data_IF_662760158047
#
_entry.id   IF_662760158047
#
_cell.length_a   1.000
_cell.length_b   1.000
_cell.length_c   1.000
_cell.angle_alpha   90.00
_cell.angle_beta   90.00
_cell.angle_gamma   90.00
#
_symmetry.space_group_name_H-M   'P 1'
#
loop_
_entity.id
_entity.type
_entity.pdbx_description
1 polymer ?
#
# COMPACT_ATOMS: atom_id res chain seq x y z
N UNK A 1 -21.50 2.37 -0.15
CA UNK A 1 -21.72 2.69 -1.00
C UNK A 1 -22.80 2.26 -2.32
N UNK A 2 -23.78 3.12 -2.60
CA UNK A 2 -24.66 2.74 -3.35
C UNK A 2 -24.64 2.34 -5.13
N UNK A 3 -24.52 0.94 -5.64
CA UNK A 3 -24.50 0.78 -6.76
C UNK A 3 -25.82 0.67 -7.24
N UNK A 4 -26.30 1.40 -8.44
CA UNK A 4 -27.48 1.31 -9.56
C UNK A 4 -27.66 0.41 -9.88
N UNK A 5 -28.53 -0.98 -9.80
CA UNK A 5 -28.87 -1.64 -10.37
C UNK A 5 -30.07 -1.66 -11.67
N UNK A 6 -30.32 -1.38 -12.54
CA UNK A 6 -31.65 -0.95 -13.49
C UNK A 6 -32.93 -1.47 -12.35
N UNK A 7 -33.73 -0.46 -12.49
CA UNK A 7 -35.35 -0.61 -12.07
C UNK A 7 -35.31 -1.43 -11.14
N UNK A 8 -35.53 -0.89 -9.87
CA UNK A 8 -36.30 -1.42 -8.64
C UNK A 8 -35.77 -2.25 -7.64
N UNK A 9 -34.11 -2.50 -7.07
CA UNK A 9 -33.60 -2.97 -6.25
C UNK A 9 -32.28 -2.61 -5.88
N UNK A 10 -32.02 -2.01 -4.71
CA UNK A 10 -30.74 -1.36 -4.40
C UNK A 10 -29.94 -2.29 -4.19
N UNK A 11 -28.74 -3.03 -4.85
CA UNK A 11 -27.47 -3.82 -4.43
C UNK A 11 -27.03 -3.59 -2.79
N UNK A 12 -27.70 -3.72 -1.87
CA UNK A 12 -26.72 -3.80 -0.90
C UNK A 12 -25.36 -4.55 -1.36
N UNK A 13 -24.51 -4.35 -0.95
CA UNK A 13 -23.15 -5.14 -0.44
C UNK A 13 -22.88 -4.91 0.97
N UNK A 14 -23.65 -6.41 1.27
CA UNK A 14 -23.88 -6.87 2.56
C UNK A 14 -22.21 -7.43 2.48
N UNK A 15 -20.92 -6.37 3.23
CA UNK A 15 -19.87 -7.00 4.42
C UNK A 15 -20.43 -7.95 4.73
N UNK A 16 -20.42 -9.41 4.82
CA UNK A 16 -20.10 -9.86 5.65
C UNK A 16 -19.13 -9.93 6.24
N UNK A 17 -19.87 -9.14 8.20
CA UNK A 17 -18.65 -9.43 9.19
C UNK A 17 -18.70 -10.66 9.57
N UNK A 18 -17.40 -11.13 9.50
CA UNK A 18 -17.32 -12.66 9.93
C UNK A 18 -17.43 -13.21 11.54
N UNK A 19 -18.23 -13.55 11.57
CA UNK A 19 -18.84 -14.46 13.22
C UNK A 19 -17.23 -14.18 13.90
N UNK A 20 -16.86 -13.38 14.67
CA UNK A 20 -15.26 -13.27 15.70
C UNK A 20 -15.19 -14.64 16.12
N UNK A 21 -15.37 -15.77 16.05
CA UNK A 21 -15.33 -17.04 16.73
C UNK A 21 -14.57 -17.65 15.86
N UNK A 22 -14.51 -17.77 14.53
CA UNK A 22 -13.88 -19.01 13.70
C UNK A 22 -12.87 -17.89 13.53
N UNK A 23 -11.63 -18.45 13.77
CA UNK A 23 -10.00 -18.20 12.71
C UNK A 23 -10.46 -18.62 11.54
N UNK A 24 -10.58 -18.04 10.41
CA UNK A 24 -11.11 -18.07 9.05
C UNK A 24 -9.47 -18.49 8.60
N UNK A 25 -8.89 -19.42 8.65
CA UNK A 25 -7.90 -20.28 8.11
C UNK A 25 -7.37 -19.65 6.58
N UNK A 26 -8.16 -18.66 6.32
CA UNK A 26 -7.74 -18.54 4.40
C UNK A 26 -8.59 -16.71 4.52
N UNK A 27 -8.07 -16.37 5.73
CA UNK A 27 -8.57 -14.70 5.92
C UNK A 27 -8.85 -13.98 4.03
N UNK A 28 -10.42 -13.52 4.08
CA UNK A 28 -10.54 -12.84 2.74
C UNK A 28 -10.41 -11.62 2.71
N UNK A 29 -9.54 -11.20 4.00
CA UNK A 29 -8.98 -9.64 3.50
C UNK A 29 -7.66 -9.79 3.09
N UNK A 30 -6.93 -9.03 2.35
CA UNK A 30 -5.79 -8.73 2.41
C UNK A 30 -4.93 -7.06 2.49
N UNK A 31 -4.25 -7.64 3.34
CA UNK A 31 -3.83 -5.99 3.83
C UNK A 31 -2.54 -5.59 2.42
N UNK A 32 -2.45 -4.56 1.93
CA UNK A 32 -1.36 -4.32 0.56
C UNK A 32 -1.31 -3.03 1.23
N UNK A 33 0.06 -2.29 0.69
CA UNK A 33 0.68 -1.03 0.62
C UNK A 33 1.03 -1.15 -0.88
N UNK A 34 0.63 0.58 -1.25
CA UNK A 34 0.56 0.88 -2.53
C UNK A 34 1.04 2.28 -2.63
N UNK A 35 2.09 2.16 -3.73
CA UNK A 35 2.69 3.90 -4.21
C UNK A 35 2.19 3.66 -5.50
N UNK A 36 1.36 5.23 -6.19
CA UNK A 36 1.35 5.23 -7.30
C UNK A 36 2.26 6.31 -7.65
N UNK A 37 3.49 5.77 -8.72
CA UNK A 37 4.72 6.49 -9.25
C UNK A 37 3.92 7.21 -10.25
N UNK A 38 4.40 9.08 -10.62
CA UNK A 38 4.01 9.95 -10.70
C UNK A 38 4.32 9.93 -12.30
N UNK A 39 5.51 9.43 -12.34
CA UNK A 39 6.39 10.07 -13.65
C UNK A 39 6.16 8.40 -14.58
N UNK A 40 5.81 6.93 -14.33
CA UNK A 40 5.40 5.87 -14.94
C UNK A 40 3.80 5.42 -14.99
N UNK A 41 3.14 6.25 -13.45
CA UNK A 41 1.38 6.09 -13.64
C UNK A 41 1.68 4.44 -13.41
N UNK A 42 2.80 3.27 -12.66
CA UNK A 42 2.83 2.20 -12.12
C UNK A 42 2.48 2.07 -10.71
N UNK A 43 1.95 1.07 -10.44
CA UNK A 43 1.81 0.77 -8.77
C UNK A 43 3.20 0.03 -8.64
N UNK A 44 3.62 0.21 -7.25
CA UNK A 44 4.20 -0.01 -6.88
C UNK A 44 3.36 -0.82 -5.77
N UNK A 45 3.39 -2.00 -5.37
CA UNK A 45 2.71 -3.02 -4.64
C UNK A 45 3.42 -4.29 -3.76
N UNK A 46 3.16 -4.08 -2.44
CA UNK A 46 3.78 -5.44 -1.24
C UNK A 46 2.54 -5.45 -0.98
N UNK A 47 2.12 -6.79 -0.47
CA UNK A 47 1.25 -7.41 -0.03
C UNK A 47 1.68 -7.69 2.13
N UNK A 48 0.94 -7.92 2.88
CA UNK A 48 1.47 -7.95 4.25
C UNK A 48 0.80 -9.14 4.95
N UNK A 49 1.65 -10.13 5.36
CA UNK A 49 0.78 -11.15 7.01
C UNK A 49 0.34 -9.85 7.67
N UNK A 50 -0.96 -9.97 7.73
CA UNK A 50 -1.18 -9.00 9.21
C UNK A 50 -1.79 -7.52 8.49
N UNK A 51 -1.20 -6.58 9.59
CA UNK A 51 -2.08 -5.38 9.70
C UNK A 51 -1.02 -3.98 9.09
N UNK A 52 -1.35 -2.98 8.71
CA UNK A 52 -0.94 -2.29 8.50
C UNK A 52 0.13 -1.49 9.75
N UNK A 53 1.21 -1.39 10.11
CA UNK A 53 1.60 -1.22 11.44
C UNK A 53 3.07 -0.02 11.22
N UNK A 54 3.21 0.72 11.61
CA UNK A 54 4.35 1.26 12.00
C UNK A 54 5.63 1.06 11.24
N UNK A 55 6.29 -0.76 11.33
CA UNK A 55 7.93 -1.15 10.93
C UNK A 55 7.24 -1.64 10.03
N UNK A 56 5.93 -2.15 9.36
CA UNK A 56 5.71 -2.70 8.22
C UNK A 56 5.65 -1.76 7.38
N UNK A 57 5.25 -0.29 7.70
CA UNK A 57 5.56 1.13 6.69
C UNK A 57 7.33 0.77 6.43
N UNK A 58 7.55 0.80 7.42
CA UNK A 58 9.23 1.53 7.03
C UNK A 58 9.94 0.28 6.48
N UNK A 59 9.77 -0.99 6.13
CA UNK A 59 9.98 -2.08 5.53
C UNK A 59 9.47 -1.62 4.22
N UNK A 60 8.41 -1.45 3.91
CA UNK A 60 7.96 -0.74 2.58
C UNK A 60 8.55 0.36 2.05
N UNK A 61 8.92 1.32 2.60
CA UNK A 61 9.54 2.28 2.52
C UNK A 61 10.98 2.55 2.37
N UNK A 62 11.77 1.07 2.99
CA UNK A 62 13.29 0.44 2.18
C UNK A 62 13.05 -0.15 0.90
N UNK A 63 11.89 -0.91 0.54
CA UNK A 63 12.13 -1.84 -0.40
C UNK A 63 11.64 -0.44 -1.92
N UNK A 64 10.95 0.45 -1.43
CA UNK A 64 10.67 1.13 -2.13
C UNK A 64 11.90 2.01 -2.89
N UNK A 65 12.61 2.58 -1.79
CA UNK A 65 14.18 3.09 -1.64
C UNK A 65 15.00 2.26 -3.08
N UNK A 66 15.15 1.10 -2.64
CA UNK A 66 16.14 0.02 -3.12
C UNK A 66 15.96 0.05 -4.73
N UNK A 67 14.03 -0.06 -5.01
CA UNK A 67 13.61 -0.13 -6.29
C UNK A 67 14.08 1.39 -6.97
N UNK A 68 13.98 2.23 -6.39
CA UNK A 68 14.19 3.73 -7.22
C UNK A 68 15.76 4.09 -7.33
N UNK A 69 16.56 3.40 -6.62
CA UNK A 69 18.31 3.11 -6.22
C UNK A 69 18.55 2.49 -7.76
N UNK A 70 18.27 1.66 -7.79
CA UNK A 70 18.01 0.81 -9.40
C UNK A 70 17.97 1.52 -10.55
N UNK A 71 16.59 2.29 -10.20
CA UNK A 71 16.57 3.65 -11.39
C UNK A 71 17.48 4.44 -11.28
N UNK A 72 18.44 4.91 -10.51
CA UNK A 72 19.05 6.39 -10.33
C UNK A 72 18.42 7.29 -9.60
N UNK A 73 17.22 6.57 -9.28
CA UNK A 73 16.82 8.09 -8.23
C UNK A 73 17.23 8.67 -7.35
N UNK A 74 17.23 9.83 -7.10
CA UNK A 74 18.40 10.46 -6.06
C UNK A 74 17.25 10.80 -4.90
N UNK A 75 16.15 11.15 -5.20
CA UNK A 75 15.11 11.68 -4.25
C UNK A 75 13.75 10.91 -4.48
N UNK A 76 13.08 10.75 -3.50
CA UNK A 76 11.68 9.98 -3.73
C UNK A 76 11.07 11.14 -2.53
N UNK A 77 9.71 11.86 -3.34
CA UNK A 77 8.62 12.74 -2.53
C UNK A 77 7.19 11.78 -2.48
N UNK A 78 7.09 11.52 -1.24
CA UNK A 78 6.02 10.29 -0.84
C UNK A 78 4.66 11.35 -0.01
N UNK A 79 3.72 11.60 -1.45
CA UNK A 79 2.65 11.52 -0.79
C UNK A 79 1.69 11.40 -0.51
N UNK A 80 1.53 11.44 1.24
CA UNK A 80 0.56 10.21 1.77
C UNK A 80 -0.53 10.88 2.77
N UNK A 81 -1.63 10.12 3.18
CA UNK A 81 -2.78 10.82 4.05
C UNK A 81 -2.21 10.48 5.48
N UNK A 82 -3.11 11.05 6.20
CA UNK A 82 -2.55 11.26 7.36
C UNK A 82 -3.06 10.36 8.50
N UNK A 83 -3.08 8.89 8.15
CA UNK A 83 -3.33 7.72 8.65
C UNK A 83 -2.07 7.74 9.98
N UNK A 84 -2.65 7.36 11.37
CA UNK A 84 -1.61 6.71 11.88
C UNK A 84 0.09 6.51 12.00
N UNK A 85 -0.13 5.15 11.37
CA UNK A 85 0.80 4.28 10.80
C UNK A 85 1.72 4.81 9.92
N UNK A 86 1.20 6.42 8.96
CA UNK A 86 2.55 7.33 8.44
C UNK A 86 3.09 8.44 8.88
N UNK A 87 2.25 8.39 10.50
CA UNK A 87 2.28 9.48 11.22
C UNK A 87 3.34 9.29 12.30
N UNK A 88 3.50 8.15 12.37
CA UNK A 88 4.01 7.34 13.86
C UNK A 88 4.91 7.97 14.16
N UNK A 89 6.10 8.65 15.26
CA UNK A 89 6.86 8.99 15.56
C UNK A 89 7.92 7.47 14.95
N UNK A 90 7.51 6.88 14.98
CA UNK A 90 8.97 5.57 14.61
C UNK A 90 9.24 5.91 13.43
N UNK A 91 8.26 5.76 12.07
CA UNK A 91 8.13 6.26 10.65
C UNK A 91 8.97 7.56 10.06
N UNK A 92 8.58 8.55 11.53
CA UNK A 92 9.21 9.65 11.20
C UNK A 92 10.71 9.67 11.59
N UNK A 93 11.19 8.94 12.78
CA UNK A 93 12.11 8.88 13.17
C UNK A 93 13.21 8.25 12.17
N UNK A 94 12.72 6.64 11.91
CA UNK A 94 12.91 5.90 10.54
C UNK A 94 13.52 6.65 9.67
N UNK A 95 12.74 7.77 8.82
CA UNK A 95 12.72 8.52 7.67
C UNK A 95 14.56 10.15 8.03
N UNK A 96 14.11 9.69 8.96
CA UNK A 96 15.40 10.53 9.47
C UNK A 96 16.52 10.39 9.31
N UNK A 97 17.10 9.58 10.31
CA UNK A 97 18.34 8.33 10.42
C UNK A 97 18.21 7.77 8.78
N UNK A 98 17.36 7.23 8.13
CA UNK A 98 17.75 6.48 6.32
C UNK A 98 18.32 7.83 5.60
N UNK A 99 17.60 9.34 5.86
CA UNK A 99 18.34 10.27 4.96
C UNK A 99 19.35 10.60 5.48
N UNK A 100 20.17 10.32 6.88
CA UNK A 100 21.14 10.83 7.32
C UNK A 100 22.29 9.95 6.84
N UNK A 101 21.81 8.89 6.50
CA UNK A 101 22.89 7.56 6.11
C UNK A 101 22.72 7.96 4.94
N UNK A 102 21.51 7.93 4.05
CA UNK A 102 22.22 8.80 2.49
C UNK A 102 22.89 9.45 2.35
N UNK A 103 22.81 10.34 2.93
CA UNK A 103 23.95 11.73 3.09
C UNK A 103 25.34 11.57 3.18
N UNK A 104 25.35 10.38 4.19
CA UNK A 104 26.64 9.86 4.52
C UNK A 104 27.35 9.19 3.28
N UNK A 105 26.21 8.01 2.76
CA UNK A 105 26.98 7.47 1.94
C UNK A 105 26.75 7.97 -0.06
N UNK A 106 26.33 8.71 -0.06
CA UNK A 106 26.60 9.94 -1.03
C UNK A 106 27.80 10.73 -0.74
N UNK A 107 28.40 10.74 -0.04
CA UNK A 107 29.61 11.53 0.21
C UNK A 107 30.64 10.37 0.18
N UNK A 108 30.89 9.24 0.65
CA UNK A 108 31.40 8.44 0.35
C UNK A 108 31.28 7.43 -1.26
N UNK A 109 30.59 8.18 -2.48
CA UNK A 109 30.31 8.00 -3.68
C UNK A 109 29.08 6.83 -3.78
N UNK A 110 28.77 6.34 -2.97
CA UNK A 110 27.78 5.65 -2.67
C UNK A 110 26.17 6.35 -3.17
N UNK A 111 25.10 5.00 -4.04
CA UNK A 111 24.12 5.30 -4.52
C UNK A 111 22.71 5.59 -2.91
N UNK A 112 22.27 6.68 -3.22
CA UNK A 112 21.29 6.47 -2.13
C UNK A 112 19.78 7.27 -2.59
N UNK A 113 18.50 7.10 -2.26
CA UNK A 113 17.41 7.92 -2.14
C UNK A 113 17.07 8.52 -1.04
N UNK A 114 17.04 9.70 -0.85
CA UNK A 114 16.41 10.63 -0.20
C UNK A 114 15.11 10.80 0.14
N UNK A 115 14.32 10.33 1.22
CA UNK A 115 12.44 10.27 0.86
C UNK A 115 12.50 11.93 1.51
N UNK A 116 11.38 12.25 0.93
CA UNK A 116 10.65 13.71 1.76
C UNK A 116 9.57 13.50 1.89
N UNK A 117 8.56 13.40 2.70
CA UNK A 117 7.48 13.28 3.13
C UNK A 117 6.56 13.92 3.14
N UNK A 118 5.76 14.13 2.57
CA UNK A 118 4.59 15.38 2.03
C UNK A 118 3.01 14.68 2.50
N UNK A 119 2.59 15.49 3.75
CA UNK A 119 1.64 14.92 4.00
C UNK A 119 0.53 15.97 3.35
N UNK A 120 -1.09 15.02 2.78
CA UNK A 120 -2.16 15.84 2.54
C UNK A 120 -2.67 16.57 3.81
N UNK A 121 -3.33 17.83 3.16
CA UNK A 121 -4.38 18.30 4.27
C UNK A 121 -5.36 17.32 5.12
N UNK A 122 -6.15 17.46 6.17
CA UNK A 122 -6.57 16.46 7.02
C UNK A 122 -8.03 16.97 6.07
N UNK A 123 -9.16 15.75 5.92
CA UNK A 123 -9.75 15.24 5.00
C UNK A 123 -9.89 15.41 3.24
N UNK A 124 -8.83 15.72 2.81
CA UNK A 124 -8.90 15.68 1.80
C UNK A 124 -8.17 14.53 0.65
N UNK A 125 -9.44 13.89 0.71
CA UNK A 125 -8.66 12.56 -0.07
C UNK A 125 -8.82 12.55 -1.27
N UNK A 126 -9.61 13.48 -1.95
CA UNK A 126 -9.40 13.75 -3.56
C UNK A 126 -8.23 14.64 -4.12
N UNK A 127 -7.10 14.57 -2.96
CA UNK A 127 -5.51 14.87 -3.64
C UNK A 127 -4.99 13.89 -3.42
N UNK A 128 -5.15 12.96 -2.96
CA UNK A 128 -4.60 11.46 -2.67
C UNK A 128 -4.90 10.62 -4.72
N UNK A 129 -3.75 11.09 -5.40
CA UNK A 129 -4.10 10.43 -6.87
C UNK A 129 -4.19 8.82 -6.76
N UNK A 130 -4.09 7.97 -5.93
CA UNK A 130 -3.78 6.79 -5.68
C UNK A 130 -5.38 6.09 -5.26
N UNK A 131 -6.52 7.10 -4.97
CA UNK A 131 -7.37 7.05 -4.29
C UNK A 131 -8.13 6.37 -5.50
N UNK A 132 -8.58 6.74 -6.51
CA UNK A 132 -9.08 6.12 -7.79
C UNK A 132 -9.12 5.10 -8.24
N UNK A 133 -7.33 5.00 -8.25
CA UNK A 133 -6.55 3.80 -8.71
C UNK A 133 -7.15 2.79 -7.58
N UNK A 134 -7.23 2.45 -6.40
CA UNK A 134 -7.76 1.95 -5.89
C UNK A 134 -9.54 1.62 -5.76
N UNK A 135 -10.14 2.61 -5.82
CA UNK A 135 -11.25 1.98 -6.07
C UNK A 135 -11.45 1.32 -7.28
N UNK A 136 -10.72 1.65 -8.50
CA UNK A 136 -10.99 0.94 -9.82
C UNK A 136 -10.61 -0.65 -9.70
N UNK A 137 -9.58 -0.59 -8.90
CA UNK A 137 -8.92 -1.99 -8.58
C UNK A 137 -9.49 -3.26 -7.96
N UNK A 138 -10.11 -2.53 -6.70
CA UNK A 138 -10.99 -3.48 -5.82
C UNK A 138 -12.26 -3.22 -7.14
N UNK A 139 -12.50 -2.77 -7.55
CA UNK A 139 -14.06 -3.26 -8.31
C UNK A 139 -13.88 -4.61 -9.59
N UNK A 140 -12.70 -4.37 -10.44
CA UNK A 140 -12.32 -4.86 -11.11
C UNK A 140 -11.40 -6.51 -10.72
N UNK A 141 -10.93 -6.75 -9.01
CA UNK A 141 -10.69 -7.94 -8.94
C UNK A 141 -11.50 -8.76 -7.64
N UNK A 142 -13.08 -7.79 -7.53
CA UNK A 142 -13.41 -8.38 -6.97
C UNK A 142 -14.76 -9.11 -7.05
N UNK A 143 -15.18 -10.43 -7.40
CA UNK A 143 -16.29 -11.07 -7.83
C UNK A 143 -17.53 -11.09 -6.10
N UNK A 144 -18.61 -10.37 -6.44
CA UNK A 144 -19.62 -9.83 -6.17
C UNK A 144 -20.57 -11.44 -5.07
N UNK A 145 -19.86 -12.60 -5.88
CA UNK A 145 -20.60 -13.88 -5.42
C UNK A 145 -19.59 -14.49 -5.24
N UNK A 146 -18.75 -14.85 -5.30
CA UNK A 146 -17.67 -15.74 -4.61
C UNK A 146 -16.40 -15.08 -3.83
N UNK A 147 -16.47 -15.70 -2.46
CA UNK A 147 -15.33 -15.26 -1.58
C UNK A 147 -13.96 -16.09 -2.36
N UNK A 148 -12.94 -15.14 -2.70
CA UNK A 148 -11.68 -15.17 -3.68
C UNK A 148 -10.57 -16.00 -2.06
N UNK A 149 -9.71 -16.84 -2.06
CA UNK A 149 -8.64 -16.83 -1.28
C UNK A 149 -7.71 -15.51 -1.46
N UNK A 150 -7.34 -15.48 -0.45
CA UNK A 150 -6.12 -14.37 -0.27
C UNK A 150 -4.86 -14.62 -1.74
N UNK A 151 -4.51 -15.55 -1.68
CA UNK A 151 -3.40 -15.84 -2.44
C UNK A 151 -4.36 -15.09 -4.07
N UNK A 152 -5.44 -16.08 -4.43
CA UNK A 152 -5.97 -15.46 -5.54
C UNK A 152 -6.33 -14.30 -6.17
N UNK A 153 -6.62 -13.44 -4.60
CA UNK A 153 -6.57 -12.35 -4.68
C UNK A 153 -5.90 -11.68 -5.23
N UNK A 154 -4.73 -11.54 -4.02
CA UNK A 154 -3.19 -11.18 -4.45
C UNK A 154 -2.91 -10.98 -6.06
N UNK A 155 -3.27 -12.56 -6.79
CA UNK A 155 -2.81 -12.72 -7.87
C UNK A 155 -3.42 -12.06 -8.75
N UNK A 156 -4.44 -11.50 -8.57
CA UNK A 156 -5.84 -10.32 -9.32
C UNK A 156 -5.56 -9.40 -9.14
N UNK A 157 -5.39 -8.36 -7.91
CA UNK A 157 -4.46 -7.38 -7.68
C UNK A 157 -3.11 -7.23 -8.68
N UNK A 158 -2.39 -7.88 -8.69
CA UNK A 158 -0.71 -7.90 -9.76
C UNK A 158 -1.31 -7.93 -11.00
N UNK A 159 -2.12 -8.74 -11.31
CA UNK A 159 -2.56 -8.45 -12.84
C UNK A 159 -3.33 -7.56 -13.81
N UNK A 160 -4.22 -6.85 -12.35
CA UNK A 160 -4.32 -5.49 -12.86
C UNK A 160 -3.70 -4.46 -12.60
N UNK A 161 -2.89 -4.48 -11.80
CA UNK A 161 -1.79 -3.30 -11.80
C UNK A 161 -0.97 -3.24 -12.50
N UNK A 162 -0.39 -4.71 -12.89
CA UNK A 162 0.98 -5.51 -14.54
C UNK A 162 2.24 -5.23 -13.38
N UNK A 163 1.72 -5.59 -11.75
CA UNK A 163 3.12 -5.83 -11.29
C UNK A 163 3.56 -7.08 -10.57
N UNK A 164 4.55 -7.24 -10.33
CA UNK A 164 4.81 -8.35 -9.45
C UNK A 164 4.09 -9.27 -8.98
N UNK A 165 3.82 -10.47 -8.79
CA UNK A 165 3.72 -11.32 -7.08
C UNK A 165 4.99 -11.24 -6.20
N UNK A 166 5.60 -10.49 -5.21
CA UNK A 166 6.47 -10.28 -4.28
C UNK A 166 6.41 -11.10 -2.99
N UNK A 167 7.09 -11.35 -2.58
CA UNK A 167 6.86 -12.25 -1.05
C UNK A 167 6.00 -11.08 -0.30
N UNK A 168 5.17 -11.67 0.79
CA UNK A 168 4.59 -10.77 1.47
C UNK A 168 5.74 -9.90 2.38
N UNK A 169 5.44 -8.84 2.62
CA UNK A 169 5.95 -7.99 4.31
C UNK A 169 5.14 -8.66 5.61
N UNK A 170 6.46 -9.10 6.43
CA UNK A 170 5.62 -10.28 7.74
C UNK A 170 6.03 -8.73 8.69
N UNK A 171 4.80 -8.85 9.42
CA UNK A 171 4.86 -8.44 10.82
C UNK A 171 5.63 -9.17 11.64
N UNK A 172 7.04 -8.34 12.14
CA UNK A 172 7.42 -9.24 13.42
C UNK A 172 6.76 -8.68 13.99
N UNK A 173 6.65 -9.94 15.18
CA UNK A 173 5.97 -10.10 16.37
C UNK A 173 6.85 -10.74 17.43
N UNK A 174 7.39 -9.58 17.73
CA UNK A 174 8.28 -9.56 19.22
C UNK A 174 7.76 -9.95 20.05
#
# INVERSE_FOLDING_TARGET
MHAWTGVGQPLRLQEFEPDKKDKDPDPTALCCYGLLRDDTQQMLLRFVEGRAVSHVTTAYLEWVCECMVEEGKRVLVVIWDNASWHQSREVMNWIRAHNKKVLADRRAGKAGVQLIPCFLPSKSPWLNSIEPKWVHGKRAVVEPAAKLPAQRLAERVCNYYKCDHLEHLKQNVS
#
